data_IF_454753389433
#
_entry.id   IF_454753389433
#
_cell.length_a   1.000
_cell.length_b   1.000
_cell.length_c   1.000
_cell.angle_alpha   90.00
_cell.angle_beta   90.00
_cell.angle_gamma   90.00
#
_symmetry.space_group_name_H-M   'P 1'
#
loop_
_entity.id
_entity.type
_entity.pdbx_description
1 polymer ?
#
# COMPACT_ATOMS: atom_id res chain seq x y z
N UNK A 1 -10.99 -20.99 -1.23
CA UNK A 1 -11.73 -19.99 -0.60
C UNK A 1 -11.11 -18.80 -1.18
N UNK A 2 -9.57 -18.56 -1.52
CA UNK A 2 -9.16 -17.74 -2.30
C UNK A 2 -9.66 -17.51 -3.64
N UNK A 3 -9.31 -18.27 -4.66
CA UNK A 3 -10.52 -18.51 -5.73
C UNK A 3 -11.41 -17.79 -5.65
N UNK A 4 -12.06 -17.73 -4.94
CA UNK A 4 -13.78 -17.21 -5.13
C UNK A 4 -13.59 -15.80 -4.82
N UNK A 5 -12.45 -15.20 -3.77
CA UNK A 5 -12.64 -14.15 -3.64
C UNK A 5 -12.54 -12.93 -5.03
N UNK A 6 -11.17 -13.73 -5.49
CA UNK A 6 -10.57 -13.10 -6.99
C UNK A 6 -11.48 -13.18 -7.51
N UNK A 7 -12.55 -13.98 -7.91
CA UNK A 7 -13.90 -13.98 -8.44
C UNK A 7 -14.62 -12.75 -8.18
N UNK A 8 -14.77 -12.33 -6.95
CA UNK A 8 -16.26 -11.17 -6.50
C UNK A 8 -14.97 -10.08 -6.64
N UNK A 9 -13.74 -9.68 -6.71
CA UNK A 9 -13.53 -8.73 -6.88
C UNK A 9 -13.45 -8.43 -8.25
N UNK A 10 -13.21 -9.05 -9.20
CA UNK A 10 -13.18 -8.95 -10.59
C UNK A 10 -14.90 -8.90 -11.17
N UNK A 11 -15.94 -9.58 -10.70
CA UNK A 11 -16.82 -9.20 -10.41
C UNK A 11 -17.67 -7.91 -10.43
N UNK A 12 -17.10 -7.11 -8.85
CA UNK A 12 -17.14 -6.01 -8.36
C UNK A 12 -16.89 -4.84 -9.49
N UNK A 13 -14.97 -4.87 -10.23
CA UNK A 13 -14.14 -4.18 -10.52
C UNK A 13 -15.01 -3.99 -12.62
N UNK A 14 -15.69 -4.79 -12.64
CA UNK A 14 -15.96 -4.93 -14.06
C UNK A 14 -14.60 -4.91 -15.04
N UNK A 15 -13.52 -5.28 -14.06
CA UNK A 15 -12.08 -5.12 -15.04
C UNK A 15 -11.50 -6.21 -15.88
N UNK A 16 -11.43 -6.47 -16.98
CA UNK A 16 -10.78 -7.88 -17.42
C UNK A 16 -9.94 -8.61 -16.65
N UNK A 17 -11.05 -9.95 -16.73
CA UNK A 17 -10.58 -11.11 -15.78
C UNK A 17 -9.21 -11.10 -15.75
N UNK A 18 -8.61 -11.31 -16.92
CA UNK A 18 -7.67 -12.01 -17.21
C UNK A 18 -6.49 -10.98 -16.93
N UNK A 19 -6.18 -10.01 -16.85
CA UNK A 19 -5.55 -8.69 -16.61
C UNK A 19 -5.54 -9.13 -15.48
N UNK A 20 -6.17 -8.62 -14.91
CA UNK A 20 -6.43 -8.48 -12.92
C UNK A 20 -6.15 -10.12 -12.45
N UNK A 21 -6.65 -10.80 -13.12
CA UNK A 21 -6.22 -11.84 -12.34
C UNK A 21 -4.50 -12.15 -12.33
N UNK A 22 -4.07 -12.12 -13.44
CA UNK A 22 -2.50 -11.87 -13.39
C UNK A 22 -1.31 -11.44 -12.67
N UNK A 23 -2.45 -10.23 -12.36
CA UNK A 23 -2.02 -9.07 -11.53
C UNK A 23 -1.88 -9.47 -10.27
N UNK A 24 -3.40 -9.47 -9.96
CA UNK A 24 -3.66 -10.03 -8.26
C UNK A 24 -2.55 -11.44 -7.98
N UNK A 25 -2.26 -12.06 -9.04
CA UNK A 25 -1.29 -13.31 -8.85
C UNK A 25 -0.10 -12.77 -8.71
N UNK A 26 0.41 -12.17 -9.59
CA UNK A 26 1.79 -11.81 -8.87
C UNK A 26 1.93 -10.92 -8.11
N UNK A 27 1.30 -9.86 -7.25
CA UNK A 27 1.01 -9.15 -5.87
C UNK A 27 1.00 -9.98 -5.01
N UNK A 28 0.19 -11.32 -4.83
CA UNK A 28 0.24 -12.46 -3.87
C UNK A 28 1.21 -13.23 -4.28
N UNK A 29 2.01 -13.52 -5.23
CA UNK A 29 3.63 -14.16 -5.21
C UNK A 29 4.68 -13.68 -4.68
N UNK A 30 4.57 -12.48 -5.05
CA UNK A 30 5.71 -11.10 -4.57
C UNK A 30 5.86 -11.02 -2.90
N UNK A 31 4.96 -11.50 -2.13
CA UNK A 31 4.29 -11.53 -0.97
C UNK A 31 4.64 -13.14 -0.38
N UNK A 32 4.58 -14.25 -1.13
CA UNK A 32 4.83 -15.19 -1.15
C UNK A 32 3.75 -15.67 -0.54
N UNK A 33 2.28 -15.47 -0.47
CA UNK A 33 1.02 -15.49 -0.46
C UNK A 33 -0.06 -16.20 -1.56
N UNK A 34 0.20 -17.60 -1.32
CA UNK A 34 -0.82 -18.50 -2.29
C UNK A 34 -2.33 -18.30 -2.49
N UNK A 35 -2.54 -17.83 -3.51
CA UNK A 35 -3.89 -17.85 -4.76
C UNK A 35 -4.99 -18.80 -3.42
N UNK A 36 -4.40 -19.67 -3.51
CA UNK A 36 -5.74 -20.78 -3.18
C UNK A 36 -6.09 -20.58 -1.48
N UNK A 37 -5.25 -20.72 -1.04
CA UNK A 37 -5.32 -19.95 0.45
C UNK A 37 -5.47 -19.21 0.98
N UNK A 38 -5.73 -17.46 -0.10
CA UNK A 38 -5.61 -16.09 0.97
C UNK A 38 -6.72 -15.95 1.33
N UNK A 39 -6.72 -15.05 2.52
CA UNK A 39 -7.61 -14.85 3.18
C UNK A 39 -7.69 -13.40 2.99
N UNK A 40 -9.08 -12.61 3.30
CA UNK A 40 -9.50 -11.05 2.82
C UNK A 40 -8.17 -9.94 3.64
N UNK A 41 -8.13 -10.47 4.42
CA UNK A 41 -6.94 -9.58 5.03
C UNK A 41 -5.47 -9.73 4.56
N UNK A 42 -4.42 -10.58 3.77
CA UNK A 42 -3.72 -10.94 3.57
C UNK A 42 -3.93 -10.42 2.05
N UNK A 43 -4.61 -10.31 1.42
CA UNK A 43 -5.46 -9.95 0.54
C UNK A 43 -4.93 -8.36 0.46
N UNK A 44 -5.86 -7.63 1.16
CA UNK A 44 -5.54 -5.88 1.70
C UNK A 44 -4.38 -5.64 1.69
N UNK A 45 -3.73 -6.37 2.48
CA UNK A 45 -2.50 -6.15 2.95
C UNK A 45 -1.68 -6.23 1.67
N UNK A 46 -1.81 -7.35 0.93
CA UNK A 46 -0.94 -7.60 -0.43
C UNK A 46 -1.25 -6.21 -1.16
N UNK A 47 -2.76 -5.58 -1.75
CA UNK A 47 -2.88 -4.31 -2.14
C UNK A 47 -2.39 -3.70 -1.87
N UNK A 48 -2.45 -2.83 -0.78
CA UNK A 48 -2.16 -1.49 0.29
C UNK A 48 -0.41 -1.66 -0.50
N UNK A 49 0.37 -1.93 -0.10
CA UNK A 49 2.09 -2.66 -0.28
C UNK A 49 2.03 -2.44 -1.70
N UNK A 50 1.31 -3.07 -2.62
CA UNK A 50 1.48 -2.76 -4.19
C UNK A 50 1.10 -1.73 -4.36
N UNK A 51 -0.10 -0.56 -3.99
CA UNK A 51 -0.15 0.60 -4.14
C UNK A 51 0.61 1.47 -3.63
N UNK A 52 1.34 1.23 -2.40
CA UNK A 52 1.83 2.22 -2.19
C UNK A 52 3.36 2.34 -2.68
N UNK A 53 4.08 1.26 -3.49
CA UNK A 53 5.01 0.63 -4.51
C UNK A 53 4.72 1.58 -5.55
N UNK A 54 3.54 1.26 -6.19
CA UNK A 54 2.99 1.94 -7.15
C UNK A 54 3.25 3.84 -7.12
N UNK A 55 2.53 4.21 -6.33
CA UNK A 55 2.80 5.36 -5.87
C UNK A 55 4.04 6.15 -5.39
N UNK A 56 5.13 5.04 -4.19
CA UNK A 56 6.52 5.77 -4.54
C UNK A 56 6.98 6.04 -5.92
N UNK A 57 7.23 5.02 -6.81
CA UNK A 57 7.63 5.24 -7.99
C UNK A 57 7.25 6.11 -8.95
N UNK A 58 5.78 6.58 -9.22
CA UNK A 58 5.44 7.58 -9.84
C UNK A 58 5.36 8.85 -8.70
N UNK A 59 6.02 9.01 -7.57
CA UNK A 59 6.59 10.23 -6.86
C UNK A 59 5.67 10.98 -5.76
N UNK A 60 4.29 10.24 -5.88
CA UNK A 60 3.42 10.23 -5.62
C UNK A 60 3.33 10.36 -4.02
N UNK A 61 4.23 9.55 -3.71
CA UNK A 61 4.22 9.99 -1.79
C UNK A 61 5.87 9.94 -2.20
N UNK A 62 6.19 11.28 -1.43
CA UNK A 62 7.42 11.47 -0.34
C UNK A 62 7.44 10.81 0.49
N UNK A 63 8.29 9.76 0.61
CA UNK A 63 8.56 9.32 2.11
C UNK A 63 9.41 10.66 2.72
N UNK A 64 8.72 10.64 3.54
CA UNK A 64 9.07 11.37 4.52
C UNK A 64 9.95 10.85 4.91
N UNK A 65 11.55 11.77 4.31
CA UNK A 65 12.74 11.78 5.22
C UNK A 65 12.65 11.85 6.33
N UNK A 66 13.03 11.02 7.46
CA UNK A 66 13.47 11.16 8.40
C UNK A 66 14.41 12.41 8.46
N UNK A 67 14.13 13.46 8.36
CA UNK A 67 14.64 14.26 8.53
C UNK A 67 14.61 14.66 10.25
N UNK A 68 15.58 13.98 11.32
CA UNK A 68 15.93 14.14 12.08
C UNK A 68 16.35 15.61 12.30
N UNK A 69 15.42 16.82 12.21
CA UNK A 69 15.66 17.62 12.37
C UNK A 69 15.88 18.05 14.45
N UNK A 70 17.03 17.39 14.54
CA UNK A 70 17.71 18.12 15.75
C UNK A 70 16.73 19.33 16.12
N UNK A 71 15.93 19.44 17.41
CA UNK A 71 14.92 20.58 17.38
C UNK A 71 16.01 21.50 18.06
N UNK A 72 16.58 22.90 17.42
CA UNK A 72 17.59 23.30 18.05
C UNK A 72 17.04 24.27 18.49
N UNK A 73 16.34 24.42 20.27
CA UNK A 73 16.07 24.70 21.46
C UNK A 73 16.41 26.46 21.47
N UNK A 74 17.03 26.55 20.72
CA UNK A 74 17.69 28.01 20.63
C UNK A 74 16.84 28.68 19.85
N UNK A 75 15.69 28.38 19.30
CA UNK A 75 14.79 29.26 18.68
C UNK A 75 13.59 29.43 19.25
N UNK A 76 13.31 29.13 20.11
CA UNK A 76 12.21 29.56 21.28
C UNK A 76 12.71 30.49 21.67
N UNK A 77 12.14 31.70 20.44
CA UNK A 77 11.78 33.27 20.84
C UNK A 77 10.49 33.57 21.78
N UNK A 78 10.65 33.10 23.45
CA UNK A 78 10.04 33.67 24.19
C UNK A 78 9.47 35.46 24.25
N UNK A 79 8.27 35.56 23.05
CA UNK A 79 7.92 36.66 23.39
C UNK A 79 7.26 37.21 25.25
N UNK A 80 8.12 37.39 25.83
CA UNK A 80 7.36 38.28 27.19
C UNK A 80 6.67 39.17 27.04
N UNK A 81 5.04 38.65 27.05
CA UNK A 81 3.81 39.49 27.03
C UNK A 81 3.73 40.06 28.15
N UNK A 82 4.65 40.81 29.15
CA UNK A 82 4.00 42.18 30.25
C UNK A 82 5.36 42.84 30.43
#
# INVERSE_FOLDING_TARGET
MGNELLKKIIDLTQLPSDQITNELEKILENQGISKDRVSLEELRGALAQYLHEVFAQNGLIQEAADEEEDFDNSKVQLFSVH
#
